data_IF_965649255023
#
_entry.id   IF_965649255023
#
_cell.length_a   1.000
_cell.length_b   1.000
_cell.length_c   1.000
_cell.angle_alpha   90.00
_cell.angle_beta   90.00
_cell.angle_gamma   90.00
#
_symmetry.space_group_name_H-M   'P 1'
#
loop_
_entity.id
_entity.type
_entity.pdbx_description
1 polymer ?
#
# COMPACT_ATOMS: atom_id res chain seq x y z
N UNK A 1 -4.34 -17.87 5.41
CA UNK A 1 -4.41 -19.37 5.69
C UNK A 1 -5.64 -19.84 6.24
N UNK A 2 -6.09 -19.44 7.10
CA UNK A 2 -7.50 -19.97 7.93
C UNK A 2 -8.60 -20.66 6.55
N UNK A 3 -8.85 -19.41 6.10
CA UNK A 3 -10.00 -19.43 4.85
C UNK A 3 -9.41 -20.41 3.49
N UNK A 4 -8.42 -20.58 3.28
CA UNK A 4 -7.93 -21.34 2.44
C UNK A 4 -7.33 -22.81 2.25
N UNK A 5 -7.29 -23.41 3.98
CA UNK A 5 -7.69 -24.81 4.51
C UNK A 5 -8.89 -24.71 4.53
N UNK A 6 -10.05 -23.80 4.56
CA UNK A 6 -11.61 -24.31 4.63
C UNK A 6 -12.03 -24.83 3.22
N UNK A 7 -11.54 -24.45 2.59
CA UNK A 7 -11.94 -24.29 0.90
C UNK A 7 -10.87 -25.61 0.41
N UNK A 8 -10.09 -26.04 1.02
CA UNK A 8 -9.60 -26.86 0.79
C UNK A 8 -9.95 -28.17 1.01
N UNK A 9 -9.98 -28.14 2.12
CA UNK A 9 -11.36 -29.47 2.92
C UNK A 9 -12.70 -29.50 2.15
N UNK A 10 -13.40 -28.34 1.86
CA UNK A 10 -14.72 -28.09 1.39
C UNK A 10 -14.69 -29.52 -0.11
N UNK A 11 -13.84 -28.42 -0.91
CA UNK A 11 -13.29 -28.95 -2.30
C UNK A 11 -12.57 -30.85 -1.97
N UNK A 12 -12.02 -31.27 -1.15
CA UNK A 12 -11.84 -32.85 -0.97
C UNK A 12 -12.77 -33.46 -0.59
N UNK A 13 -13.76 -32.42 0.25
CA UNK A 13 -14.59 -33.32 0.89
C UNK A 13 -15.93 -33.91 0.05
N UNK A 14 -15.49 -33.04 -1.01
CA UNK A 14 -16.75 -33.57 -2.22
C UNK A 14 -16.05 -33.59 -3.55
N UNK A 15 -14.94 -34.59 -3.18
CA UNK A 15 -14.13 -35.84 -3.97
C UNK A 15 -13.46 -34.74 -5.43
N UNK A 16 -13.54 -32.96 -5.29
CA UNK A 16 -12.52 -32.60 -6.24
C UNK A 16 -11.24 -32.31 -5.93
N UNK A 17 -10.53 -31.96 -6.68
CA UNK A 17 -8.97 -31.52 -6.82
C UNK A 17 -8.89 -30.42 -6.31
N UNK A 18 -7.48 -29.10 -5.81
CA UNK A 18 -7.35 -28.43 -5.81
C UNK A 18 -5.93 -28.15 -6.11
N UNK A 19 -5.57 -27.02 -6.41
CA UNK A 19 -3.82 -26.06 -6.14
C UNK A 19 -4.05 -24.74 -6.33
N UNK A 20 -3.24 -24.28 -5.25
CA UNK A 20 -2.80 -23.08 -5.05
C UNK A 20 -1.50 -22.42 -5.97
N UNK A 21 -1.87 -21.35 -6.45
CA UNK A 21 -0.85 -20.23 -6.99
C UNK A 21 -1.20 -19.07 -6.38
N UNK A 22 0.06 -18.21 -6.92
CA UNK A 22 0.28 -17.03 -7.08
C UNK A 22 -0.05 -16.21 -5.70
N UNK A 23 0.40 -16.61 -4.41
CA UNK A 23 0.50 -16.23 -2.95
C UNK A 23 1.36 -15.18 -3.01
N UNK A 24 1.40 -14.04 -2.16
CA UNK A 24 2.04 -12.84 -2.44
C UNK A 24 1.60 -12.95 -0.61
N UNK A 25 2.61 -12.27 -0.15
CA UNK A 25 2.61 -12.02 1.48
C UNK A 25 1.53 -10.23 1.39
N UNK A 26 0.95 -10.46 2.79
CA UNK A 26 0.58 -9.30 3.24
C UNK A 26 1.61 -7.89 3.48
N UNK A 27 1.24 -6.57 3.40
CA UNK A 27 1.98 -5.77 4.21
C UNK A 27 1.41 -5.28 5.15
N UNK A 28 1.84 -5.53 6.31
CA UNK A 28 1.37 -5.66 8.04
C UNK A 28 1.78 -4.18 8.37
N UNK A 29 0.98 -3.78 9.24
CA UNK A 29 1.07 -2.51 10.06
C UNK A 29 1.99 -2.35 10.56
N UNK A 30 2.68 -1.85 10.29
CA UNK A 30 4.24 -1.23 11.20
C UNK A 30 3.26 -0.25 12.31
N UNK A 31 3.32 -0.52 13.54
CA UNK A 31 2.98 0.21 14.87
C UNK A 31 4.02 2.20 14.37
N UNK A 32 5.56 1.81 14.70
CA UNK A 32 6.69 2.85 14.42
C UNK A 32 7.21 2.71 13.46
N UNK A 33 6.63 3.87 12.79
CA UNK A 33 7.22 4.17 11.28
C UNK A 33 7.59 5.66 11.51
N UNK A 34 8.96 6.02 11.76
CA UNK A 34 9.92 7.20 11.27
C UNK A 34 9.80 7.64 10.17
N UNK A 35 9.52 6.82 9.12
CA UNK A 35 9.09 7.50 7.54
C UNK A 35 7.99 8.23 7.83
N UNK A 36 6.99 6.81 8.65
CA UNK A 36 5.44 7.95 8.56
C UNK A 36 5.29 8.85 8.89
N UNK A 37 5.89 9.04 10.40
CA UNK A 37 5.82 10.37 11.18
C UNK A 37 6.17 11.22 10.20
N UNK A 38 7.40 10.81 10.08
CA UNK A 38 8.01 12.59 8.83
C UNK A 38 7.01 12.91 8.21
N UNK A 39 6.53 12.16 6.75
CA UNK A 39 6.13 12.24 5.72
C UNK A 39 4.43 13.10 6.56
N UNK A 40 3.62 12.51 7.82
CA UNK A 40 2.60 13.15 8.23
C UNK A 40 3.14 14.64 8.40
N UNK A 41 4.20 14.80 9.07
CA UNK A 41 4.27 16.25 9.70
C UNK A 41 4.71 16.89 8.37
N UNK A 42 5.54 16.57 7.28
CA UNK A 42 5.78 17.33 6.27
C UNK A 42 4.10 17.57 5.36
N UNK A 43 3.52 16.77 5.10
CA UNK A 43 2.26 16.68 4.46
C UNK A 43 1.28 18.21 5.36
N UNK A 44 1.64 18.15 6.52
CA UNK A 44 0.82 18.40 7.39
C UNK A 44 1.20 20.32 7.54
N UNK A 45 2.60 20.68 7.46
CA UNK A 45 3.09 21.95 7.13
C UNK A 45 2.57 22.14 5.87
N UNK A 46 2.88 21.36 4.79
CA UNK A 46 2.35 22.23 3.37
C UNK A 46 0.79 22.34 2.99
N UNK A 47 -0.23 21.57 3.79
CA UNK A 47 -1.18 21.51 3.58
C UNK A 47 -2.11 22.47 4.85
N UNK A 48 -1.49 22.11 5.92
CA UNK A 48 -2.36 22.72 7.13
C UNK A 48 -3.34 21.74 8.09
N UNK A 49 -3.45 20.41 7.25
CA UNK A 49 -4.04 19.03 7.82
C UNK A 49 -3.43 18.41 7.28
N UNK A 50 -3.72 16.99 9.02
CA UNK A 50 -3.22 15.87 8.63
C UNK A 50 -3.37 15.02 7.05
N UNK A 51 -2.62 14.02 6.60
CA UNK A 51 -3.48 13.10 5.64
C UNK A 51 -3.35 12.13 6.36
N UNK A 52 -4.69 11.38 5.78
CA UNK A 52 -5.00 10.07 5.94
C UNK A 52 -4.13 8.67 6.30
N UNK A 53 -4.11 8.39 6.97
CA UNK A 53 -3.26 6.90 7.26
C UNK A 53 -3.71 5.95 7.15
N UNK A 54 -3.86 4.96 5.66
CA UNK A 54 -4.97 4.25 5.97
C UNK A 54 -4.16 2.82 5.47
N UNK A 55 -4.65 1.79 5.87
CA UNK A 55 -4.78 0.50 5.04
C UNK A 55 -5.95 0.14 4.55
N UNK A 56 -5.53 -0.71 3.22
CA UNK A 56 -6.47 -1.30 1.84
C UNK A 56 -6.72 -2.43 1.86
N UNK A 57 -7.50 -2.99 1.47
CA UNK A 57 -7.74 -4.17 1.49
C UNK A 57 -7.32 -4.55 -0.70
N UNK A 58 -6.40 -4.25 -0.90
CA UNK A 58 -5.23 -4.33 -1.73
C UNK A 58 -4.06 -4.91 -1.99
N UNK A 59 -3.40 -5.55 -2.67
CA UNK A 59 -1.92 -6.36 -2.80
C UNK A 59 -0.89 -4.75 -3.57
N UNK A 60 -0.10 -4.74 -2.65
CA UNK A 60 0.70 -3.63 -2.69
C UNK A 60 1.92 -4.33 -2.88
N UNK A 61 3.35 -4.07 -3.88
CA UNK A 61 4.43 -4.35 -3.90
C UNK A 61 5.36 -4.37 -2.69
N UNK A 62 4.66 -3.47 -2.08
CA UNK A 62 5.26 -2.63 -0.28
C UNK A 62 4.97 -4.05 0.51
N UNK A 63 4.40 -5.44 0.29
CA UNK A 63 4.58 -6.62 1.07
C UNK A 63 5.53 -7.45 0.86
N UNK A 64 5.82 -7.61 -0.78
CA UNK A 64 6.92 -8.21 -0.95
C UNK A 64 8.27 -7.35 -0.88
N UNK A 65 8.30 -6.78 -0.96
CA UNK A 65 9.63 -5.99 -0.35
C UNK A 65 9.74 -5.47 1.16
N UNK A 66 8.94 -5.49 2.20
CA UNK A 66 8.98 -5.69 3.30
C UNK A 66 9.06 -7.05 3.97
N UNK A 67 8.62 -8.37 3.32
CA UNK A 67 9.01 -9.50 3.86
C UNK A 67 10.03 -9.84 3.06
N UNK A 68 11.08 -9.33 1.95
CA UNK A 68 12.46 -9.36 1.55
C UNK A 68 13.75 -8.64 2.32
N UNK A 69 12.93 -7.55 2.85
CA UNK A 69 14.19 -6.16 3.40
C UNK A 69 14.22 -5.80 4.72
N UNK A 70 14.80 -6.68 6.05
CA UNK A 70 14.54 -6.56 7.01
C UNK A 70 14.64 -5.39 7.79
N UNK A 71 13.72 -4.83 8.42
CA UNK A 71 13.86 -3.15 8.99
C UNK A 71 12.92 -2.29 7.99
N UNK A 72 12.89 -2.67 7.00
CA UNK A 72 12.39 -2.12 5.90
C UNK A 72 10.86 -0.67 6.19
N UNK A 73 11.18 0.35 6.28
CA UNK A 73 10.20 1.45 6.59
C UNK A 73 9.90 1.98 5.40
N UNK A 74 8.61 1.83 5.12
CA UNK A 74 8.04 1.94 3.66
C UNK A 74 6.89 2.77 3.75
N UNK A 75 6.66 3.50 2.56
CA UNK A 75 5.04 3.90 2.68
C UNK A 75 5.17 3.65 1.56
N UNK A 76 3.49 4.05 1.08
CA UNK A 76 2.91 4.02 -0.59
C UNK A 76 1.87 5.41 -0.88
N UNK A 77 2.43 5.93 -1.91
CA UNK A 77 1.58 7.50 -1.76
C UNK A 77 1.47 7.30 -3.79
N UNK A 78 0.36 7.69 -4.26
CA UNK A 78 -0.34 8.21 -5.20
C UNK A 78 -1.38 9.15 -5.58
N UNK A 79 -1.16 9.64 -6.77
CA UNK A 79 -2.46 10.82 -7.29
C UNK A 79 -3.86 10.07 -7.05
N UNK A 80 -4.93 11.11 -6.81
CA UNK A 80 -6.38 10.46 -6.94
C UNK A 80 -6.35 9.85 -8.73
N UNK A 81 -7.43 8.45 -8.08
CA UNK A 81 -7.21 7.66 -9.33
C UNK A 81 -8.78 7.42 -9.56
N UNK A 82 -9.37 6.76 -10.48
CA UNK A 82 -10.61 6.22 -11.05
C UNK A 82 -10.60 5.25 -11.86
N UNK A 83 -11.58 4.27 -11.40
CA UNK A 83 -12.16 3.52 -12.32
C UNK A 83 -10.13 2.77 -12.87
N UNK A 84 -9.84 2.24 -11.88
CA UNK A 84 -8.40 1.79 -12.38
C UNK A 84 -8.65 -0.39 -12.71
N UNK A 85 -7.51 -0.06 -13.72
CA UNK A 85 -8.10 -1.51 -14.44
C UNK A 85 -9.40 -1.65 -15.41
N UNK A 86 -9.90 -0.70 -16.19
CA UNK A 86 -10.85 -0.31 -17.00
C UNK A 86 -10.49 0.25 -17.97
N UNK A 87 -11.28 0.43 -19.17
CA UNK A 87 -11.30 1.48 -20.41
C UNK A 87 -11.45 2.73 -19.79
N UNK A 88 -11.83 3.30 -19.14
CA UNK A 88 -12.27 4.43 -18.12
C UNK A 88 -11.19 4.55 -16.94
N UNK A 89 -10.24 4.34 -16.97
CA UNK A 89 -9.30 4.47 -16.28
C UNK A 89 -8.64 5.73 -16.18
N UNK A 90 -8.75 6.70 -15.23
CA UNK A 90 -8.25 8.51 -15.22
C UNK A 90 -7.82 8.87 -13.81
N UNK A 91 -6.65 9.64 -14.20
CA UNK A 91 -6.10 10.12 -13.64
C UNK A 91 -6.33 11.81 -13.04
N UNK A 92 -6.05 12.45 -11.89
CA UNK A 92 -6.16 13.86 -11.41
C UNK A 92 -5.07 14.48 -12.27
N UNK A 93 -4.84 15.32 -12.73
CA UNK A 93 -3.54 16.11 -13.04
C UNK A 93 -3.38 16.98 -11.96
N UNK A 94 -3.83 17.49 -11.71
CA UNK A 94 -3.82 18.43 -10.40
C UNK A 94 -3.71 17.52 -8.76
N UNK A 95 -3.96 16.36 -8.94
CA UNK A 95 -3.79 15.14 -7.92
C UNK A 95 -2.12 15.21 -7.75
N UNK A 96 -1.76 14.66 -9.12
CA UNK A 96 -0.43 14.62 -9.53
C UNK A 96 0.46 15.72 -9.35
N UNK A 97 0.18 17.01 -9.78
CA UNK A 97 1.13 17.93 -9.21
C UNK A 97 1.29 18.24 -7.60
N UNK A 98 0.23 17.72 -7.24
CA UNK A 98 0.13 18.12 -5.77
C UNK A 98 0.81 16.49 -5.26
N UNK A 99 1.10 15.45 -5.59
CA UNK A 99 1.65 14.39 -5.19
C UNK A 99 3.35 14.71 -5.46
N UNK A 100 3.35 15.09 -6.90
CA UNK A 100 5.13 15.61 -7.03
C UNK A 100 5.29 16.57 -6.04
N UNK A 101 5.03 17.52 -5.91
CA UNK A 101 5.55 18.63 -4.87
C UNK A 101 5.23 18.20 -3.30
N UNK A 102 4.68 17.16 -3.08
CA UNK A 102 4.73 16.83 -1.62
C UNK A 102 6.20 15.53 -1.99
N UNK A 103 6.21 14.42 -2.26
CA UNK A 103 7.48 13.88 -2.83
C UNK A 103 8.73 14.80 -2.88
N UNK A 104 8.37 15.72 -3.29
CA UNK A 104 10.12 16.69 -3.41
C UNK A 104 10.29 17.29 -2.30
N UNK A 105 8.97 17.91 -1.47
CA UNK A 105 9.05 18.41 -0.29
C UNK A 105 9.74 17.03 1.29
N UNK A 106 9.12 16.00 0.76
CA UNK A 106 9.85 14.67 1.88
C UNK A 106 10.90 14.84 1.82
N UNK A 107 11.35 14.40 0.54
CA UNK A 107 12.80 14.14 0.21
C UNK A 107 13.27 15.37 0.88
N UNK A 108 13.44 16.35 0.49
CA UNK A 108 14.36 17.24 1.24
C UNK A 108 13.89 17.66 2.55
N UNK A 109 12.92 16.78 3.16
CA UNK A 109 12.97 16.72 4.70
C UNK A 109 13.54 15.61 4.64
N UNK A 110 14.06 14.83 4.07
CA UNK A 110 14.72 13.46 4.43
C UNK A 110 16.40 13.46 4.46
N UNK A 111 16.87 14.98 4.00
CA UNK A 111 18.45 15.18 3.71
C UNK A 111 18.69 15.64 5.21
N UNK A 112 19.83 14.86 5.42
CA UNK A 112 20.44 15.48 7.03
C UNK A 112 20.89 16.89 6.56
#
# INVERSE_FOLDING_TARGET
MHYLIKIEYLTEFLGGDYEVQGAYPAWEYRKESPLRDKMVAVFEEMYGHKPEVVAIHAGLECGLFYKKMEGLDCVSLGPDMKDIHTSEEVLSIASTERVWNYLVQVLKNLKD
#
